data_IF_158763279372
#
_entry.id   IF_158763279372
#
_cell.length_a   1.000
_cell.length_b   1.000
_cell.length_c   1.000
_cell.angle_alpha   90.00
_cell.angle_beta   90.00
_cell.angle_gamma   90.00
#
_symmetry.space_group_name_H-M   'P 1'
#
loop_
_entity.id
_entity.type
_entity.pdbx_description
1 polymer ?
#
# COMPACT_ATOMS: atom_id res chain seq x y z
N UNK A 1 -46.49 -26.48 -28.13
CA UNK A 1 -46.99 -26.80 -26.75
C UNK A 1 -46.18 -25.88 -25.85
N UNK A 2 -46.46 -26.22 -24.38
CA UNK A 2 -45.79 -25.32 -23.39
C UNK A 2 -45.19 -26.19 -22.19
N UNK A 3 -44.26 -26.04 -22.28
CA UNK A 3 -43.11 -26.31 -21.07
C UNK A 3 -42.52 -25.87 -20.03
N UNK A 4 -42.65 -25.83 -18.92
CA UNK A 4 -41.24 -25.47 -17.98
C UNK A 4 -40.54 -25.84 -17.77
N UNK A 5 -39.24 -25.28 -17.31
CA UNK A 5 -37.69 -25.59 -17.21
C UNK A 5 -37.28 -25.37 -16.11
N UNK A 6 -36.59 -26.22 -15.39
CA UNK A 6 -35.87 -25.41 -14.18
C UNK A 6 -34.43 -26.18 -14.31
N UNK A 7 -33.55 -25.29 -14.01
CA UNK A 7 -32.30 -25.58 -14.28
C UNK A 7 -31.53 -25.31 -12.63
N UNK A 8 -31.68 -25.76 -11.85
CA UNK A 8 -30.80 -25.88 -10.42
C UNK A 8 -29.04 -25.68 -10.50
N UNK A 9 -28.79 -25.00 -9.51
CA UNK A 9 -27.10 -25.07 -9.09
C UNK A 9 -26.79 -23.73 -8.81
N UNK A 10 -25.65 -23.50 -8.73
CA UNK A 10 -24.85 -21.53 -9.15
C UNK A 10 -25.19 -21.14 -10.09
N UNK A 11 -26.86 -20.71 -10.52
CA UNK A 11 -27.43 -19.95 -11.52
C UNK A 11 -28.12 -18.83 -11.59
N UNK A 12 -27.65 -18.27 -10.21
CA UNK A 12 -27.93 -16.35 -10.44
C UNK A 12 -27.07 -15.44 -10.40
N UNK A 13 -26.96 -14.45 -10.93
CA UNK A 13 -26.06 -13.39 -11.15
C UNK A 13 -24.68 -13.86 -11.83
N UNK A 14 -24.93 -14.90 -12.75
CA UNK A 14 -23.72 -15.59 -13.41
C UNK A 14 -24.41 -14.97 -15.16
N UNK A 15 -25.35 -14.02 -15.23
CA UNK A 15 -26.11 -14.38 -17.17
C UNK A 15 -26.90 -15.00 -17.55
N UNK A 16 -27.40 -15.89 -16.59
CA UNK A 16 -28.26 -17.11 -17.07
C UNK A 16 -29.46 -17.11 -18.11
N UNK A 17 -30.21 -15.52 -17.37
CA UNK A 17 -31.51 -15.28 -17.94
C UNK A 17 -31.02 -14.27 -19.70
N UNK A 18 -30.59 -13.68 -19.66
CA UNK A 18 -29.84 -13.04 -20.83
C UNK A 18 -29.32 -14.16 -21.83
N UNK A 19 -28.78 -15.36 -21.41
CA UNK A 19 -28.49 -16.58 -21.89
C UNK A 19 -29.17 -17.19 -22.78
N UNK A 20 -30.52 -17.40 -21.85
CA UNK A 20 -31.84 -18.31 -22.37
C UNK A 20 -32.07 -17.22 -23.49
N UNK A 21 -32.32 -16.29 -22.74
CA UNK A 21 -33.03 -15.14 -24.34
C UNK A 21 -32.42 -14.91 -25.50
N UNK A 22 -31.36 -15.68 -25.40
CA UNK A 22 -30.10 -15.25 -26.58
C UNK A 22 -30.48 -16.78 -27.28
N UNK A 23 -30.47 -17.81 -26.25
CA UNK A 23 -30.78 -19.04 -27.06
C UNK A 23 -32.28 -19.23 -27.87
N UNK A 24 -33.34 -18.54 -27.16
CA UNK A 24 -34.67 -18.70 -27.55
C UNK A 24 -34.95 -17.91 -28.71
N UNK A 25 -34.33 -16.70 -29.04
CA UNK A 25 -34.46 -16.08 -30.01
C UNK A 25 -33.79 -16.66 -31.06
N UNK A 26 -32.28 -17.38 -30.77
CA UNK A 26 -31.85 -17.76 -32.18
C UNK A 26 -32.83 -19.45 -32.74
N UNK A 27 -33.69 -19.89 -31.70
CA UNK A 27 -34.22 -20.82 -32.24
C UNK A 27 -35.52 -20.08 -32.74
N UNK A 28 -36.30 -18.76 -32.68
CA UNK A 28 -37.25 -18.07 -32.90
C UNK A 28 -38.62 -18.84 -32.60
N UNK A 29 -38.16 -18.95 -30.87
CA UNK A 29 -39.43 -18.95 -29.84
C UNK A 29 -40.15 -17.52 -29.56
N UNK A 30 -41.38 -17.47 -30.11
CA UNK A 30 -41.61 -16.39 -29.80
C UNK A 30 -42.61 -15.95 -28.55
N UNK A 31 -42.46 -16.99 -27.59
CA UNK A 31 -43.39 -16.65 -26.17
C UNK A 31 -42.13 -17.29 -25.84
N UNK A 32 -41.21 -16.60 -24.42
CA UNK A 32 -40.55 -16.97 -23.34
C UNK A 32 -40.29 -16.66 -22.19
N UNK A 33 -40.07 -17.04 -20.85
CA UNK A 33 -39.78 -16.12 -19.99
C UNK A 33 -39.10 -16.91 -19.01
N UNK A 34 -38.08 -16.19 -18.58
CA UNK A 34 -37.10 -17.18 -16.97
C UNK A 34 -37.12 -15.96 -16.13
N UNK A 35 -37.05 -16.45 -15.40
CA UNK A 35 -37.06 -16.04 -14.02
C UNK A 35 -36.12 -16.85 -12.83
N UNK A 36 -35.38 -15.64 -11.93
CA UNK A 36 -34.99 -16.61 -10.89
C UNK A 36 -35.66 -16.81 -9.57
N UNK A 37 -35.69 -17.98 -9.42
CA UNK A 37 -36.47 -18.77 -8.54
C UNK A 37 -35.38 -19.16 -7.45
N UNK A 38 -36.00 -19.80 -5.90
CA UNK A 38 -35.51 -20.88 -5.09
C UNK A 38 -36.02 -21.94 -4.77
N UNK A 39 -35.53 -22.95 -4.99
CA UNK A 39 -36.09 -24.17 -4.66
C UNK A 39 -35.75 -25.09 -4.07
N UNK A 40 -36.38 -25.49 -2.37
CA UNK A 40 -35.80 -25.90 -1.64
C UNK A 40 -34.53 -24.91 -0.11
N UNK A 41 -34.45 -23.45 -1.14
CA UNK A 41 -33.19 -23.01 -0.69
C UNK A 41 -32.03 -22.47 -1.80
N UNK A 42 -32.60 -23.38 -2.53
CA UNK A 42 -31.12 -23.58 -3.30
C UNK A 42 -31.76 -22.50 -4.50
N UNK A 43 -30.99 -22.08 -5.38
CA UNK A 43 -30.55 -21.32 -7.05
C UNK A 43 -31.27 -22.07 -7.53
N UNK A 44 -32.42 -21.98 -8.35
CA UNK A 44 -32.65 -22.18 -9.70
C UNK A 44 -33.05 -20.98 -10.80
N UNK A 45 -33.19 -20.88 -11.75
CA UNK A 45 -33.61 -20.69 -12.88
C UNK A 45 -34.81 -21.24 -13.51
N UNK A 46 -35.89 -20.78 -13.65
CA UNK A 46 -37.62 -21.35 -14.12
C UNK A 46 -37.37 -20.84 -15.27
N UNK A 47 -37.64 -21.64 -16.38
CA UNK A 47 -38.11 -20.97 -17.90
C UNK A 47 -39.40 -21.34 -18.19
N UNK A 48 -39.91 -20.24 -18.96
CA UNK A 48 -41.84 -20.78 -19.12
C UNK A 48 -41.26 -20.72 -21.09
N UNK A 49 -41.62 -21.94 -22.01
CA UNK A 49 -41.30 -22.03 -23.40
C UNK A 49 -42.97 -22.02 -23.63
N UNK A 50 -43.42 -21.48 -25.13
CA UNK A 50 -44.75 -21.92 -25.77
C UNK A 50 -43.85 -21.76 -27.45
N UNK A 51 -43.52 -23.07 -27.72
CA UNK A 51 -42.90 -23.49 -28.99
C UNK A 51 -43.64 -24.59 -29.47
N UNK A 52 -43.31 -25.18 -30.87
CA UNK A 52 -43.61 -26.40 -31.51
C UNK A 52 -42.65 -27.37 -30.72
N UNK A 53 -42.83 -28.85 -30.53
CA UNK A 53 -42.09 -29.35 -29.84
C UNK A 53 -40.73 -29.95 -30.41
N UNK A 54 -40.23 -30.08 -31.44
CA UNK A 54 -38.90 -29.76 -32.45
C UNK A 54 -38.33 -28.41 -31.90
N UNK A 55 -38.93 -27.39 -31.47
CA UNK A 55 -37.57 -26.08 -31.23
C UNK A 55 -37.53 -26.44 -29.50
N UNK A 56 -38.34 -26.85 -28.52
CA UNK A 56 -38.36 -26.91 -27.47
C UNK A 56 -37.51 -28.53 -27.09
N UNK A 57 -37.42 -29.17 -27.97
CA UNK A 57 -36.12 -30.23 -27.68
C UNK A 57 -34.84 -29.82 -28.06
N UNK A 58 -34.83 -29.02 -28.77
CA UNK A 58 -33.35 -28.33 -29.96
C UNK A 58 -32.91 -27.22 -28.19
N UNK A 59 -34.28 -26.65 -27.68
CA UNK A 59 -33.49 -25.45 -26.72
C UNK A 59 -32.81 -26.31 -25.56
N UNK A 60 -33.70 -27.55 -25.17
CA UNK A 60 -33.14 -28.66 -24.05
C UNK A 60 -32.20 -29.01 -24.68
N UNK A 61 -31.36 -29.45 -25.85
CA UNK A 61 -30.17 -30.08 -26.01
C UNK A 61 -28.98 -28.87 -25.53
N UNK A 62 -29.65 -27.45 -26.33
CA UNK A 62 -28.85 -26.25 -26.04
C UNK A 62 -28.35 -26.17 -24.62
N UNK A 63 -29.29 -25.89 -23.77
CA UNK A 63 -28.75 -25.70 -22.39
C UNK A 63 -28.24 -27.09 -21.32
N UNK A 64 -27.93 -28.21 -22.20
CA UNK A 64 -27.43 -29.12 -21.52
C UNK A 64 -25.76 -29.22 -22.13
N UNK A 65 -25.75 -28.58 -23.21
CA UNK A 65 -24.82 -28.45 -23.55
C UNK A 65 -23.91 -27.02 -23.63
N UNK A 66 -24.31 -25.99 -23.39
CA UNK A 66 -23.78 -24.98 -23.34
C UNK A 66 -25.00 -24.34 -22.03
N UNK A 67 -23.92 -23.50 -21.02
CA UNK A 67 -24.07 -22.67 -20.05
C UNK A 67 -22.80 -20.90 -19.86
N UNK A 68 -23.74 -20.03 -19.43
CA UNK A 68 -22.34 -19.15 -18.50
C UNK A 68 -20.92 -19.83 -18.14
N UNK A 69 -20.23 -18.89 -18.13
CA UNK A 69 -18.15 -19.04 -17.69
C UNK A 69 -18.85 -19.78 -16.40
N UNK A 70 -19.49 -18.42 -15.55
CA UNK A 70 -19.64 -19.22 -13.82
C UNK A 70 -20.84 -19.40 -13.42
N UNK A 71 -21.42 -20.22 -14.73
CA UNK A 71 -23.11 -21.06 -14.01
C UNK A 71 -22.03 -22.49 -13.51
N UNK A 72 -22.78 -22.81 -12.40
CA UNK A 72 -22.79 -24.67 -12.26
C UNK A 72 -24.09 -24.74 -12.02
N UNK A 73 -24.78 -25.53 -13.30
CA UNK A 73 -25.73 -26.49 -12.89
C UNK A 73 -25.73 -28.07 -12.25
N UNK A 74 -26.37 -27.91 -11.47
CA UNK A 74 -26.55 -29.90 -10.80
C UNK A 74 -27.46 -30.27 -11.48
N UNK A 75 -28.74 -29.56 -11.67
CA UNK A 75 -29.71 -30.41 -12.36
C UNK A 75 -30.77 -29.61 -13.15
N UNK A 76 -31.42 -30.20 -14.57
CA UNK A 76 -32.22 -29.80 -15.69
C UNK A 76 -33.64 -30.66 -15.03
N UNK A 77 -34.65 -30.13 -14.88
CA UNK A 77 -36.23 -30.49 -14.91
C UNK A 77 -36.95 -30.03 -15.78
N UNK A 78 -37.75 -30.98 -16.47
CA UNK A 78 -38.94 -30.38 -17.71
C UNK A 78 -40.16 -30.90 -17.01
N UNK A 79 -41.36 -29.95 -17.04
CA UNK A 79 -42.84 -30.25 -16.42
C UNK A 79 -43.81 -29.83 -17.53
N UNK A 80 -44.66 -30.11 -17.28
CA UNK A 80 -45.71 -29.86 -18.32
C UNK A 80 -46.05 -28.20 -17.51
N UNK A 81 -46.23 -27.08 -18.86
CA UNK A 81 -46.63 -26.23 -18.06
C UNK A 81 -48.68 -25.75 -18.52
N UNK A 82 -49.53 -25.30 -17.50
CA UNK A 82 -50.69 -24.52 -18.30
C UNK A 82 -50.53 -22.94 -17.94
N UNK A 83 -50.98 -22.03 -18.62
CA UNK A 83 -50.77 -20.90 -18.38
C UNK A 83 -50.13 -20.53 -19.59
N UNK A 84 -50.04 -18.75 -19.35
CA UNK A 84 -49.97 -17.72 -20.69
C UNK A 84 -48.30 -17.67 -20.44
N UNK A 85 -47.95 -17.38 -21.28
CA UNK A 85 -46.30 -17.16 -21.18
C UNK A 85 -46.03 -15.66 -22.32
N UNK A 86 -45.56 -14.62 -21.66
CA UNK A 86 -45.49 -13.39 -22.37
C UNK A 86 -44.82 -13.22 -23.97
N UNK A 87 -44.54 -12.70 -24.69
CA UNK A 87 -43.76 -12.78 -25.76
C UNK A 87 -42.37 -12.55 -25.59
N UNK A 88 -41.67 -13.40 -26.55
CA UNK A 88 -39.91 -12.80 -25.53
C UNK A 88 -39.81 -11.48 -26.11
N UNK A 89 -40.30 -10.65 -26.90
CA UNK A 89 -39.48 -9.38 -27.23
C UNK A 89 -40.20 -8.33 -25.93
N UNK A 90 -41.53 -8.65 -25.40
CA UNK A 90 -42.12 -8.42 -23.72
C UNK A 90 -41.14 -8.55 -22.96
N UNK A 91 -40.36 -10.02 -22.65
CA UNK A 91 -39.65 -10.38 -21.82
C UNK A 91 -38.09 -9.62 -22.02
N UNK A 92 -37.83 -9.19 -23.56
CA UNK A 92 -36.41 -8.50 -23.51
C UNK A 92 -36.41 -7.14 -22.94
N UNK A 93 -37.75 -6.20 -23.62
CA UNK A 93 -37.72 -4.93 -22.36
C UNK A 93 -37.79 -5.19 -21.00
N UNK A 94 -38.58 -5.86 -20.80
CA UNK A 94 -38.54 -6.36 -18.92
C UNK A 94 -37.44 -6.52 -18.31
N UNK A 95 -36.31 -7.54 -19.16
CA UNK A 95 -35.29 -8.12 -18.54
C UNK A 95 -34.32 -6.99 -18.62
N UNK A 96 -34.12 -5.73 -19.81
CA UNK A 96 -33.68 -5.05 -20.20
C UNK A 96 -33.98 -4.04 -18.99
N UNK A 97 -34.48 -3.18 -18.48
CA UNK A 97 -35.23 -2.52 -17.56
C UNK A 97 -34.80 -2.83 -16.19
N UNK A 98 -35.02 -4.44 -15.67
CA UNK A 98 -34.53 -4.96 -14.80
C UNK A 98 -32.85 -4.88 -14.43
N UNK A 99 -31.72 -4.95 -15.66
CA UNK A 99 -30.45 -4.73 -15.65
C UNK A 99 -30.21 -3.19 -15.64
N UNK A 100 -30.81 -2.65 -16.18
CA UNK A 100 -30.59 -1.09 -15.92
C UNK A 100 -30.77 -0.54 -14.54
N UNK A 101 -31.66 -1.19 -13.96
CA UNK A 101 -31.63 -0.59 -12.48
C UNK A 101 -30.98 -1.23 -12.19
N UNK A 102 -30.50 -2.44 -11.75
CA UNK A 102 -29.02 -3.66 -11.36
C UNK A 102 -27.63 -2.31 -11.36
N UNK A 103 -27.70 -1.61 -13.03
CA UNK A 103 -26.19 -1.42 -13.27
C UNK A 103 -26.57 0.08 -12.42
N UNK A 104 -27.30 0.55 -12.58
CA UNK A 104 -27.55 2.06 -11.84
C UNK A 104 -27.62 2.29 -10.13
N UNK A 105 -27.94 1.24 -9.80
CA UNK A 105 -27.55 0.60 -8.38
C UNK A 105 -26.22 -0.23 -7.61
N UNK A 106 -25.99 -0.85 -8.27
CA UNK A 106 -24.28 -1.15 -8.27
C UNK A 106 -23.56 -0.37 -8.60
N UNK A 107 -23.83 0.87 -9.72
CA UNK A 107 -22.77 1.62 -10.22
C UNK A 107 -22.85 3.03 -9.15
N UNK A 108 -23.71 2.72 -8.47
CA UNK A 108 -24.37 4.03 -7.51
C UNK A 108 -23.19 3.23 -6.14
N UNK A 109 -23.09 2.22 -6.15
CA UNK A 109 -22.12 1.86 -4.84
C UNK A 109 -20.95 1.56 -5.18
N UNK A 110 -20.64 1.17 -6.27
CA UNK A 110 -19.32 1.67 -6.72
C UNK A 110 -18.67 2.53 -6.96
N UNK A 111 -19.33 3.62 -7.27
CA UNK A 111 -18.87 5.63 -7.02
C UNK A 111 -18.60 5.85 -5.75
N UNK A 112 -19.66 5.18 -4.61
CA UNK A 112 -19.69 5.68 -2.85
C UNK A 112 -18.22 4.67 -2.82
N UNK A 113 -17.65 3.58 -3.31
CA UNK A 113 -16.62 3.05 -2.83
C UNK A 113 -15.83 3.95 -3.10
N UNK A 114 -15.18 4.41 -4.29
CA UNK A 114 -14.03 4.71 -5.29
C UNK A 114 -13.94 6.29 -4.21
N UNK A 115 -15.11 6.98 -4.35
CA UNK A 115 -14.98 8.11 -3.71
C UNK A 115 -14.14 7.85 -1.66
N UNK A 116 -14.68 7.22 -1.24
CA UNK A 116 -13.99 6.20 0.20
C UNK A 116 -13.16 5.61 0.37
N UNK A 117 -12.35 5.04 -1.11
CA UNK A 117 -11.18 4.88 -1.24
C UNK A 117 -10.22 6.20 -1.32
N UNK A 118 -10.82 7.10 -2.72
CA UNK A 118 -9.84 8.32 -2.77
C UNK A 118 -9.62 9.15 -1.44
N UNK A 119 -10.73 9.37 -0.70
CA UNK A 119 -10.51 10.35 1.00
C UNK A 119 -9.36 9.26 1.80
N UNK A 120 -9.48 8.13 1.44
CA UNK A 120 -8.44 7.17 1.97
C UNK A 120 -6.80 7.41 1.75
N UNK A 121 -6.89 7.77 0.55
CA UNK A 121 -5.47 8.15 -0.07
C UNK A 121 -5.70 9.49 -0.33
N UNK A 122 -6.22 9.73 -0.09
CA UNK A 122 -5.70 11.62 0.26
C UNK A 122 -5.53 11.72 1.58
N UNK A 123 -5.85 11.13 2.76
CA UNK A 123 -5.39 11.54 4.33
C UNK A 123 -4.01 10.46 4.25
N UNK A 124 -3.56 9.72 3.37
CA UNK A 124 -2.44 8.75 3.40
C UNK A 124 -1.12 9.64 2.85
N UNK A 125 -1.65 10.85 1.89
CA UNK A 125 -0.99 11.62 1.56
C UNK A 125 -0.43 13.03 2.35
N UNK A 126 -1.42 13.20 2.96
CA UNK A 126 -1.05 14.02 3.96
C UNK A 126 -0.48 13.70 5.37
N UNK A 127 -0.43 12.40 5.46
CA UNK A 127 0.17 11.86 6.62
C UNK A 127 1.74 11.74 6.08
N UNK A 128 1.86 11.09 4.58
CA UNK A 128 3.21 11.66 4.10
C UNK A 128 3.92 12.56 4.01
N UNK A 129 3.34 13.70 3.77
CA UNK A 129 3.84 15.11 3.56
C UNK A 129 4.21 15.50 4.89
N UNK A 130 2.85 15.08 6.25
CA UNK A 130 3.39 15.49 7.54
C UNK A 130 5.05 15.25 8.02
N UNK A 131 4.99 13.75 6.92
CA UNK A 131 6.21 12.96 7.79
C UNK A 131 7.35 13.76 7.21
N UNK A 132 7.35 13.99 5.76
CA UNK A 132 8.46 14.79 4.98
C UNK A 132 9.12 15.72 5.81
N UNK A 133 7.98 16.80 5.93
CA UNK A 133 8.00 18.35 7.07
C UNK A 133 8.94 18.01 8.29
N UNK A 134 8.45 16.54 9.27
CA UNK A 134 9.05 16.80 10.03
C UNK A 134 10.70 16.00 9.80
N UNK A 135 10.96 15.15 8.83
CA UNK A 135 12.41 14.55 8.35
C UNK A 135 12.95 16.36 7.82
N UNK A 136 12.50 16.72 7.39
CA UNK A 136 13.24 17.95 6.69
C UNK A 136 12.96 18.95 8.21
N UNK A 137 12.59 19.07 9.11
CA UNK A 137 12.81 20.04 10.61
C UNK A 137 13.84 19.31 10.86
N UNK A 138 14.26 17.97 11.20
CA UNK A 138 15.31 16.75 11.65
C UNK A 138 16.45 17.26 11.52
N UNK A 139 16.62 17.46 9.67
CA UNK A 139 17.64 17.40 9.04
C UNK A 139 18.59 19.05 9.18
N UNK A 140 17.63 19.83 9.34
CA UNK A 140 17.44 20.84 9.59
C UNK A 140 18.07 21.43 10.91
N UNK A 141 17.91 20.79 11.98
CA UNK A 141 18.76 20.78 13.25
C UNK A 141 19.85 19.93 13.37
N UNK A 142 20.27 18.95 12.69
CA UNK A 142 21.23 18.28 12.74
C UNK A 142 22.32 19.38 11.74
N UNK A 143 22.02 19.97 10.74
CA UNK A 143 22.79 21.10 9.68
C UNK A 143 23.25 21.85 10.99
N UNK A 144 22.30 22.59 11.86
CA UNK A 144 22.58 23.73 13.01
C UNK A 144 23.76 22.92 14.07
N UNK A 145 23.82 21.09 14.72
CA UNK A 145 24.39 20.89 15.19
C UNK A 145 26.03 21.01 14.92
N UNK A 146 26.07 20.44 13.62
CA UNK A 146 27.34 20.31 13.16
C UNK A 146 28.08 21.55 12.39
N UNK A 147 26.94 22.83 12.52
CA UNK A 147 27.61 24.01 12.49
C UNK A 147 28.53 24.25 14.04
N UNK A 148 27.81 24.13 14.81
CA UNK A 148 28.43 24.54 16.67
C UNK A 148 29.60 23.91 17.05
N UNK A 149 29.39 22.46 15.88
CA UNK A 149 30.36 21.87 16.43
C UNK A 149 31.80 21.99 15.52
N UNK A 150 31.87 22.36 14.03
CA UNK A 150 33.11 23.32 13.65
C UNK A 150 33.72 24.66 13.99
N UNK A 151 32.49 25.15 14.86
CA UNK A 151 32.41 26.52 15.34
C UNK A 151 33.73 26.17 16.98
N UNK A 152 33.19 25.13 17.67
CA UNK A 152 33.94 24.11 18.59
C UNK A 152 35.25 23.82 18.34
N UNK A 153 35.44 23.14 16.92
CA UNK A 153 36.47 22.55 16.87
C UNK A 153 37.69 23.56 16.26
N UNK A 154 37.10 24.94 15.39
CA UNK A 154 38.22 26.07 15.84
C UNK A 154 38.25 26.73 16.56
N UNK A 155 37.55 26.58 17.25
CA UNK A 155 37.99 27.12 18.98
C UNK A 155 38.97 26.55 19.41
N UNK A 156 39.21 25.09 19.73
CA UNK A 156 39.64 24.58 20.20
C UNK A 156 41.30 24.11 19.16
N UNK A 157 41.19 24.00 17.78
CA UNK A 157 42.61 24.57 17.07
C UNK A 157 43.10 26.12 17.58
N UNK A 158 42.63 27.12 18.12
CA UNK A 158 43.26 27.86 18.45
C UNK A 158 43.29 27.92 19.75
N UNK A 159 43.25 27.37 20.58
CA UNK A 159 43.37 26.69 22.02
C UNK A 159 44.90 26.16 22.01
N UNK A 160 44.91 25.10 21.11
CA UNK A 160 45.84 23.83 20.72
C UNK A 160 47.20 25.46 20.44
N UNK A 161 46.87 26.04 19.58
CA UNK A 161 47.77 26.77 19.20
C UNK A 161 48.63 27.46 20.43
N UNK A 162 47.75 28.31 21.24
CA UNK A 162 48.10 28.90 21.92
C UNK A 162 48.99 28.24 22.83
N UNK A 163 48.96 27.13 23.78
CA UNK A 163 48.87 25.83 24.55
C UNK A 163 50.72 25.62 23.50
N UNK A 164 50.20 25.35 22.67
CA UNK A 164 52.05 25.14 21.47
C UNK A 164 52.86 25.89 22.25
N UNK A 165 52.46 27.11 21.47
CA UNK A 165 53.06 28.69 21.83
C UNK A 165 53.78 28.76 23.35
N UNK A 166 53.11 28.59 24.55
CA UNK A 166 53.07 28.80 25.45
C UNK A 166 54.78 27.47 25.96
N UNK A 167 54.24 26.39 25.80
CA UNK A 167 55.12 25.14 25.67
C UNK A 167 56.37 25.93 25.77
N UNK A 168 56.44 26.05 24.45
CA UNK A 168 57.71 26.51 23.69
C UNK A 168 58.61 27.71 23.92
N UNK A 169 57.61 28.55 25.17
CA UNK A 169 58.47 29.61 25.71
C UNK A 169 58.89 29.51 26.92
N UNK A 170 58.07 28.31 27.86
CA UNK A 170 59.04 28.03 28.70
C UNK A 170 59.93 27.00 28.36
N UNK A 171 59.59 25.81 27.38
CA UNK A 171 61.20 25.47 27.08
C UNK A 171 62.36 26.16 26.83
N UNK A 172 62.26 27.08 26.60
CA UNK A 172 63.03 28.60 26.42
C UNK A 172 63.88 28.98 27.32
N UNK A 173 62.76 29.18 28.85
CA UNK A 173 62.93 29.57 30.43
C UNK A 173 63.60 28.54 30.46
N UNK A 174 63.11 27.54 30.60
CA UNK A 174 63.97 26.14 31.55
C UNK A 174 65.45 26.25 31.16
N UNK A 175 66.13 26.21 29.29
CA UNK A 175 67.08 25.94 28.84
C UNK A 175 68.26 27.17 29.51
N UNK A 176 67.44 28.56 29.96
CA UNK A 176 68.03 29.64 30.20
C UNK A 176 68.43 29.64 31.79
N UNK A 177 67.39 28.71 32.40
CA UNK A 177 67.42 28.65 33.81
C UNK A 177 68.93 27.63 33.81
N UNK A 178 68.26 26.30 33.53
CA UNK A 178 69.83 25.21 33.42
C UNK A 178 71.08 25.95 33.00
N UNK A 179 71.09 27.06 32.22
CA UNK A 179 72.75 27.97 31.75
C UNK A 179 72.73 28.68 33.19
N UNK A 180 72.05 29.21 34.16
CA UNK A 180 72.21 30.03 35.19
C UNK A 180 72.31 29.26 36.27
N UNK A 181 71.63 28.26 36.23
CA UNK A 181 72.57 27.32 36.95
C UNK A 181 73.16 26.87 37.31
N UNK A 182 73.71 26.13 35.79
CA UNK A 182 75.78 25.59 35.47
C UNK A 182 76.76 26.91 36.11
N UNK A 183 76.00 28.38 35.91
CA UNK A 183 77.09 29.26 36.06
C UNK A 183 77.31 29.55 37.13
N UNK A 184 76.14 29.21 38.01
CA UNK A 184 75.97 29.66 39.60
C UNK A 184 76.45 28.38 40.75
N UNK A 185 76.40 27.05 39.50
CA UNK A 185 77.45 26.43 40.49
C UNK A 185 78.76 26.50 40.09
N UNK A 186 79.23 26.69 38.91
CA UNK A 186 80.67 26.83 38.63
C UNK A 186 81.20 28.10 39.34
N UNK A 187 80.27 28.94 39.92
CA UNK A 187 80.84 30.36 40.79
C UNK A 187 80.77 30.01 42.07
N UNK A 188 79.75 29.35 42.62
CA UNK A 188 79.71 28.63 43.94
C UNK A 188 81.14 27.38 44.64
N UNK A 189 81.36 27.03 43.42
CA UNK A 189 82.48 25.85 43.35
C UNK A 189 83.87 26.60 43.31
N UNK A 190 83.69 28.51 42.84
CA UNK A 190 85.05 28.75 42.88
C UNK A 190 85.33 29.47 44.02
N UNK A 191 84.36 30.09 44.58
CA UNK A 191 84.13 30.59 46.03
C UNK A 191 84.54 29.28 46.89
N UNK A 192 84.08 28.39 47.13
CA UNK A 192 84.28 27.43 48.03
C UNK A 192 85.80 27.20 47.98
N UNK A 193 86.60 27.02 46.39
CA UNK A 193 88.12 26.98 46.73
C UNK A 193 88.92 28.32 47.21
N UNK A 194 88.32 29.48 46.96
CA UNK A 194 88.96 30.29 47.64
C UNK A 194 88.63 30.26 49.25
N UNK A 195 87.62 29.91 50.11
CA UNK A 195 87.61 30.21 50.79
C UNK A 195 88.16 28.84 51.74
N UNK A 196 88.32 27.62 50.89
CA UNK A 196 89.84 26.81 51.87
C UNK A 196 91.21 27.23 52.02
N UNK A 197 91.32 27.88 50.37
CA UNK A 197 92.95 28.45 50.05
C UNK A 197 93.07 29.61 51.00
N UNK A 198 91.69 30.09 52.13
CA UNK A 198 91.96 31.33 53.21
C UNK A 198 92.27 30.68 54.33
N UNK A 199 91.92 29.25 54.32
CA UNK A 199 92.14 28.53 55.77
C UNK A 199 90.83 28.47 56.63
N UNK A 200 89.46 28.62 55.97
CA UNK A 200 88.21 28.09 56.33
C UNK A 200 87.58 26.79 56.12
N UNK A 201 87.30 25.95 57.30
CA UNK A 201 86.94 24.59 56.66
C UNK A 201 85.46 24.82 56.41
N UNK A 202 85.08 24.30 55.18
CA UNK A 202 83.59 24.38 54.54
C UNK A 202 83.90 22.56 54.45
N UNK A 203 82.44 22.32 55.47
CA UNK A 203 82.01 20.70 55.67
C UNK A 203 81.18 20.35 54.42
#
# INVERSE_FOLDING_TARGET
MKRKIIIRGKVHNVGYRPFLLGLAETLGIKRFFADNVKVNGEEAVEILIEAPEEKINSFHELIKRKKPENAKVESIKVEEFEGNIMEAEAYYRFLSAIQLSKIATYGGQMLEKQDKMLEKQDKMLEKQDSLLNKQDSMLGKMDMMLEKQDKMLEKQDITIKEIKNVSSKLDKTNELLDKRFERLEQEVEKIKKALIKAGIEIS
#
